data_IF_378451196853
#
_entry.id   IF_378451196853
#
_cell.length_a   1.000
_cell.length_b   1.000
_cell.length_c   1.000
_cell.angle_alpha   90.00
_cell.angle_beta   90.00
_cell.angle_gamma   90.00
#
_symmetry.space_group_name_H-M   'P 1'
#
loop_
_entity.id
_entity.type
_entity.pdbx_description
1 polymer ?
#
# COMPACT_ATOMS: atom_id res chain seq x y z
N UNK A 1 -3.22 6.07 -12.16
CA UNK A 1 -2.02 5.49 -10.77
C UNK A 1 -1.57 3.70 -11.00
N UNK A 2 -0.49 3.47 -11.36
CA UNK A 2 0.02 2.05 -10.76
C UNK A 2 0.86 1.62 -9.67
N UNK A 3 0.15 0.81 -8.79
CA UNK A 3 0.65 0.94 -7.61
C UNK A 3 1.95 -0.18 -7.43
N UNK A 4 2.67 -0.39 -7.08
CA UNK A 4 3.82 -0.90 -6.83
C UNK A 4 4.18 -1.12 -5.06
N UNK A 5 4.17 -2.33 -4.56
CA UNK A 5 4.91 -2.97 -3.20
C UNK A 5 6.04 -3.00 -2.93
N UNK A 6 6.84 -2.11 -2.82
CA UNK A 6 7.80 -2.37 -2.74
C UNK A 6 8.48 -3.25 -1.27
N UNK A 7 9.42 -4.28 -1.24
CA UNK A 7 9.43 -5.06 0.27
C UNK A 7 10.85 -4.64 0.35
N UNK A 8 11.45 -3.68 1.40
CA UNK A 8 12.98 -3.42 1.69
C UNK A 8 12.99 -4.27 2.87
N UNK A 9 14.11 -4.54 2.93
CA UNK A 9 15.12 -4.72 3.82
C UNK A 9 14.61 -6.42 4.05
N UNK A 10 15.15 -6.79 2.38
CA UNK A 10 15.04 -8.04 2.38
C UNK A 10 15.98 -8.78 2.62
N UNK A 11 17.40 -8.15 3.20
CA UNK A 11 18.59 -8.92 3.66
C UNK A 11 18.03 -9.24 4.90
N UNK A 12 17.38 -8.51 5.98
CA UNK A 12 16.97 -9.02 7.06
C UNK A 12 15.88 -10.47 7.94
N UNK A 13 14.69 -10.79 6.18
CA UNK A 13 14.18 -11.45 6.71
C UNK A 13 13.71 -12.09 5.43
N UNK A 14 13.14 -13.44 4.59
CA UNK A 14 12.56 -13.56 3.56
C UNK A 14 11.56 -12.94 3.25
N UNK A 15 11.38 -12.28 2.37
CA UNK A 15 10.15 -11.28 1.58
C UNK A 15 8.91 -12.08 1.31
N UNK A 16 9.05 -13.64 0.90
CA UNK A 16 8.41 -14.50 0.04
C UNK A 16 7.17 -15.21 1.02
N UNK A 17 7.16 -15.25 2.02
CA UNK A 17 6.20 -15.01 3.14
C UNK A 17 5.15 -14.21 3.01
N UNK A 18 5.61 -12.99 2.76
CA UNK A 18 4.86 -11.88 3.05
C UNK A 18 4.51 -11.13 1.43
N UNK A 19 5.25 -11.27 0.16
CA UNK A 19 4.99 -11.85 -0.79
C UNK A 19 3.35 -12.14 -1.14
N UNK A 20 3.57 -13.01 -1.04
CA UNK A 20 2.00 -14.16 -0.84
C UNK A 20 1.18 -13.95 -0.84
N UNK A 21 1.17 -12.77 0.37
CA UNK A 21 -0.15 -12.19 1.01
C UNK A 21 -0.78 -11.41 -0.43
N UNK A 22 0.34 -10.99 -1.19
CA UNK A 22 -0.56 -9.63 -2.24
C UNK A 22 -0.77 -10.16 -3.45
N UNK A 23 -0.53 -12.04 -3.77
CA UNK A 23 -0.37 -12.64 -5.09
C UNK A 23 -1.78 -12.53 -5.54
N UNK A 24 -3.19 -12.33 -4.82
CA UNK A 24 -4.44 -12.17 -5.72
C UNK A 24 -4.68 -10.43 -5.61
N UNK A 25 -3.70 -9.67 -5.94
CA UNK A 25 -4.06 -8.39 -5.96
C UNK A 25 -3.43 -7.93 -7.30
N UNK A 26 -3.77 -7.34 -8.26
CA UNK A 26 -2.86 -6.51 -9.33
C UNK A 26 -2.13 -5.72 -8.87
N UNK A 27 -1.07 -5.83 -8.14
CA UNK A 27 -0.26 -4.94 -7.91
C UNK A 27 1.25 -5.57 -8.22
N UNK A 28 2.44 -4.97 -8.82
CA UNK A 28 3.82 -5.02 -8.82
C UNK A 28 4.41 -5.19 -7.66
N UNK A 29 4.90 -6.66 -7.25
CA UNK A 29 6.00 -6.60 -6.25
C UNK A 29 7.16 -6.41 -6.67
N UNK A 30 7.89 -5.70 -5.45
CA UNK A 30 9.40 -5.70 -6.26
C UNK A 30 10.58 -5.48 -4.57
N UNK A 31 11.39 -6.83 -4.96
CA UNK A 31 12.47 -6.38 -2.88
C UNK A 31 13.91 -5.43 -3.40
N UNK A 32 13.63 -4.90 -2.78
CA UNK A 32 14.92 -4.07 -2.17
C UNK A 32 16.15 -4.35 -1.49
N UNK A 33 16.44 -5.16 -0.90
CA UNK A 33 17.48 -5.13 -0.40
C UNK A 33 18.20 -3.81 0.02
N UNK A 34 19.72 -3.88 0.69
CA UNK A 34 20.43 -2.68 1.08
C UNK A 34 21.47 -2.69 0.08
N UNK A 35 21.13 -4.01 -0.55
CA UNK A 35 22.69 -4.01 -1.54
C UNK A 35 22.09 -4.26 -2.71
N UNK A 36 21.12 -4.87 -3.14
CA UNK A 36 20.34 -5.65 -4.51
C UNK A 36 18.92 -5.10 -4.81
N UNK A 37 18.45 -5.15 -5.46
CA UNK A 37 16.89 -5.13 -5.77
C UNK A 37 16.87 -3.38 -6.42
N UNK A 38 17.54 -2.56 -6.49
CA UNK A 38 17.59 -1.36 -6.96
C UNK A 38 17.11 -1.50 -8.91
N UNK A 39 17.83 -2.26 -9.50
CA UNK A 39 17.54 -2.29 -10.72
C UNK A 39 16.09 -2.64 -11.36
N UNK A 40 15.83 -3.54 -10.19
CA UNK A 40 14.19 -3.70 -10.65
C UNK A 40 13.30 -3.14 -9.59
N UNK A 41 13.51 -2.26 -8.92
CA UNK A 41 13.04 -0.66 -8.84
C UNK A 41 12.86 -0.16 -10.02
N UNK A 42 14.18 0.48 -10.13
CA UNK A 42 14.68 1.24 -11.51
C UNK A 42 13.94 0.85 -12.97
N UNK A 43 13.68 0.03 -13.31
CA UNK A 43 12.34 -0.58 -14.36
C UNK A 43 10.96 -0.37 -14.28
N UNK A 44 10.83 -0.15 -12.86
CA UNK A 44 9.28 -0.25 -12.65
C UNK A 44 9.16 1.28 -12.74
N UNK A 45 10.11 2.41 -12.45
CA UNK A 45 9.99 3.77 -12.19
C UNK A 45 10.51 3.97 -13.18
N UNK A 46 11.08 4.02 -14.43
CA UNK A 46 11.57 4.65 -15.36
C UNK A 46 10.78 5.42 -16.17
N UNK A 47 10.92 6.70 -16.34
CA UNK A 47 9.93 7.27 -17.08
C UNK A 47 9.21 8.00 -16.61
N UNK A 48 8.86 8.07 -14.94
CA UNK A 48 7.54 8.01 -14.57
C UNK A 48 8.05 9.15 -13.22
N UNK A 49 6.20 9.69 -12.90
CA UNK A 49 6.58 10.59 -11.67
C UNK A 49 6.05 9.51 -10.31
N UNK A 50 7.18 9.05 -9.66
CA UNK A 50 6.68 7.98 -8.48
C UNK A 50 6.46 8.79 -6.82
N UNK A 51 5.24 8.54 -6.72
CA UNK A 51 5.37 9.00 -4.65
C UNK A 51 5.68 7.64 -4.30
N UNK A 52 6.83 7.43 -3.50
CA UNK A 52 7.55 6.99 -2.02
C UNK A 52 6.22 6.94 -0.86
N UNK A 53 5.77 5.99 -0.67
CA UNK A 53 4.75 6.13 0.36
C UNK A 53 4.67 4.74 1.79
N UNK A 54 4.38 5.38 2.54
CA UNK A 54 5.40 4.00 3.74
C UNK A 54 5.57 4.59 5.14
N UNK A 55 5.47 3.73 6.30
CA UNK A 55 5.70 4.29 7.64
C UNK A 55 7.65 5.26 7.55
N UNK A 56 7.07 6.07 9.10
CA UNK A 56 8.65 6.05 8.96
C UNK A 56 9.30 4.76 9.53
N UNK A 57 11.16 4.45 8.79
CA UNK A 57 11.67 3.83 9.34
C UNK A 57 11.46 2.44 8.51
N UNK A 58 10.88 2.70 7.55
CA UNK A 58 10.41 1.53 6.41
C UNK A 58 11.77 1.67 5.53
N UNK A 59 12.67 2.46 5.57
CA UNK A 59 13.81 2.62 4.40
C UNK A 59 13.16 3.84 3.16
N UNK A 60 12.61 4.50 2.86
CA UNK A 60 12.47 5.25 2.07
C UNK A 60 13.74 6.42 1.88
N UNK A 61 14.04 6.98 2.61
CA UNK A 61 15.26 7.39 2.46
C UNK A 61 16.43 7.09 2.34
N UNK A 62 16.86 5.85 2.44
CA UNK A 62 17.74 4.98 2.14
C UNK A 62 17.52 4.60 0.49
N UNK A 63 16.45 4.32 0.59
CA UNK A 63 16.28 3.74 -0.84
C UNK A 63 16.06 4.94 -1.92
N UNK A 64 15.86 6.33 -1.37
CA UNK A 64 15.79 7.61 -2.65
C UNK A 64 17.56 7.42 -2.59
N UNK A 65 18.30 7.60 -1.74
CA UNK A 65 19.67 7.85 -1.68
C UNK A 65 20.36 6.97 -2.59
N UNK A 66 19.79 5.87 -2.68
CA UNK A 66 20.49 4.91 -3.63
C UNK A 66 20.24 5.22 -5.14
N UNK A 67 18.93 5.66 -5.49
CA UNK A 67 18.12 5.65 -6.27
C UNK A 67 18.86 6.92 -7.14
N UNK A 68 18.71 8.06 -6.12
CA UNK A 68 19.47 9.92 -6.31
C UNK A 68 20.50 9.98 -5.23
N UNK A 69 21.60 9.79 -5.80
CA UNK A 69 23.09 9.96 -4.89
C UNK A 69 23.10 11.24 -4.61
N UNK A 70 22.89 12.13 -5.35
CA UNK A 70 23.56 13.49 -4.68
C UNK A 70 21.71 13.58 -3.58
N UNK A 71 20.84 13.04 -3.70
CA UNK A 71 19.84 13.40 -2.77
C UNK A 71 20.17 14.10 -1.39
N UNK A 72 21.34 13.42 -0.65
CA UNK A 72 21.55 13.58 0.68
C UNK A 72 20.42 13.45 1.63
N UNK A 73 19.42 12.58 1.61
CA UNK A 73 18.48 12.79 2.24
C UNK A 73 18.91 11.69 3.46
N UNK A 74 18.82 12.37 5.04
CA UNK A 74 19.15 11.79 6.20
C UNK A 74 18.11 10.68 6.26
N UNK A 75 19.09 9.55 6.78
CA UNK A 75 18.48 7.84 6.91
C UNK A 75 18.77 8.37 8.59
N UNK A 76 17.38 7.93 9.02
CA UNK A 76 17.34 7.85 10.57
C UNK A 76 17.33 6.46 11.33
N UNK A 77 18.88 6.24 11.65
CA UNK A 77 18.88 4.96 12.24
C UNK A 77 17.77 5.16 13.51
N UNK A 78 17.34 3.98 13.17
CA UNK A 78 16.01 4.06 14.34
C UNK A 78 16.62 3.41 15.81
N UNK A 79 17.13 4.06 16.32
CA UNK A 79 17.77 4.15 17.91
C UNK A 79 16.62 3.99 18.52
N UNK A 80 16.47 2.99 19.53
CA UNK A 80 15.58 2.62 20.23
C UNK A 80 15.68 3.54 21.85
N UNK A 81 15.10 4.82 21.67
CA UNK A 81 15.03 5.50 22.81
C UNK A 81 14.45 6.97 22.63
N UNK A 82 13.71 6.86 22.59
CA UNK A 82 12.67 8.35 22.40
C UNK A 82 13.24 9.48 22.21
N UNK A 83 13.60 10.14 21.30
CA UNK A 83 13.22 11.15 20.78
C UNK A 83 12.95 11.47 19.16
N UNK A 84 11.64 11.38 18.92
CA UNK A 84 11.72 11.58 16.93
C UNK A 84 12.43 12.65 16.51
N UNK A 85 13.58 12.67 16.12
CA UNK A 85 14.34 13.96 15.25
C UNK A 85 14.18 13.53 14.13
N UNK A 86 13.49 15.06 13.34
CA UNK A 86 12.86 15.05 12.23
C UNK A 86 12.77 14.29 11.21
N UNK A 87 11.75 13.10 11.39
CA UNK A 87 10.84 12.76 9.50
C UNK A 87 10.81 14.22 9.18
N UNK A 88 11.20 14.08 7.78
CA UNK A 88 10.65 15.25 6.71
C UNK A 88 9.64 15.22 6.87
N UNK A 89 9.52 16.54 7.42
CA UNK A 89 7.75 17.22 7.22
C UNK A 89 6.98 17.65 5.74
N UNK A 90 8.00 17.92 4.81
CA UNK A 90 7.65 18.05 3.83
C UNK A 90 8.30 16.85 2.21
N UNK A 91 7.04 16.82 1.63
CA UNK A 91 7.42 16.16 0.18
C UNK A 91 8.28 17.00 -0.28
N UNK A 92 9.50 16.20 -1.12
CA UNK A 92 10.39 16.37 -2.08
C UNK A 92 10.31 15.72 -3.39
N UNK A 93 10.36 16.62 -4.30
CA UNK A 93 10.33 15.96 -5.46
C UNK A 93 11.70 16.04 -5.68
N UNK A 94 12.31 14.82 -6.50
CA UNK A 94 13.82 14.54 -6.94
C UNK A 94 13.96 13.90 -8.17
N UNK A 95 14.87 14.39 -9.02
CA UNK A 95 15.56 13.98 -10.90
C UNK A 95 15.38 12.74 -10.65
N UNK A 96 15.30 11.62 -10.64
CA UNK A 96 15.61 10.44 -11.33
C UNK A 96 16.72 10.36 -12.35
N UNK A 97 18.04 10.18 -11.98
CA UNK A 97 19.00 10.48 -13.02
C UNK A 97 18.49 9.10 -14.19
N UNK A 98 18.47 10.00 -15.89
CA UNK A 98 19.26 9.08 -16.99
C UNK A 98 20.53 7.88 -17.13
N UNK A 99 20.69 7.00 -16.75
CA UNK A 99 21.73 6.45 -17.12
C UNK A 99 21.75 5.44 -17.67
N UNK A 100 22.48 5.06 -18.70
CA UNK A 100 22.44 3.85 -19.31
C UNK A 100 21.39 3.25 -20.37
N UNK A 101 20.48 2.49 -19.91
CA UNK A 101 19.72 1.83 -19.94
C UNK A 101 17.84 2.60 -19.31
N UNK A 102 17.71 3.60 -18.71
CA UNK A 102 16.99 4.12 -18.19
C UNK A 102 16.86 5.89 -18.45
N UNK A 103 15.99 6.07 -18.69
CA UNK A 103 15.31 7.28 -19.35
C UNK A 103 15.13 8.58 -18.12
N UNK A 104 15.05 7.95 -17.09
CA UNK A 104 15.00 8.88 -15.95
C UNK A 104 13.41 9.41 -14.93
N UNK A 105 13.09 10.02 -14.37
CA UNK A 105 12.38 10.25 -13.89
C UNK A 105 12.03 11.23 -12.56
N UNK A 106 11.02 10.97 -11.63
CA UNK A 106 11.01 12.05 -10.69
C UNK A 106 10.63 11.23 -9.49
N UNK A 107 11.17 11.28 -8.48
CA UNK A 107 10.35 10.59 -6.84
C UNK A 107 10.27 11.78 -6.55
N UNK A 108 8.87 11.73 -5.86
CA UNK A 108 8.72 12.25 -4.73
C UNK A 108 8.76 11.48 -3.40
N UNK A 109 9.81 11.92 -2.32
CA UNK A 109 9.58 11.71 -1.14
C UNK A 109 8.95 11.94 -0.53
N UNK A 110 7.77 11.18 0.11
CA UNK A 110 6.76 11.94 1.20
C UNK A 110 7.37 11.59 2.68
N UNK A 111 6.92 12.41 3.32
CA UNK A 111 6.99 12.38 5.07
C UNK A 111 6.54 10.81 5.37
N UNK A 112 7.03 9.97 6.81
CA UNK A 112 6.15 8.87 6.99
C UNK A 112 5.27 9.12 7.25
N UNK A 113 4.20 8.61 6.80
CA UNK A 113 2.84 8.20 7.45
C UNK A 113 2.41 7.53 8.34
N UNK A 114 1.93 7.80 9.48
CA UNK A 114 1.57 6.95 10.56
C UNK A 114 -0.16 6.28 10.06
N UNK A 115 -0.52 7.28 9.57
CA UNK A 115 -2.32 6.72 9.07
C UNK A 115 -2.17 7.09 7.42
N UNK A 116 -3.15 6.38 7.19
CA UNK A 116 -3.85 6.61 5.66
C UNK A 116 -5.00 7.06 6.09
N UNK A 117 -5.59 8.69 6.33
CA UNK A 117 -6.91 8.85 6.46
C UNK A 117 -7.90 8.47 5.75
N UNK A 118 -8.61 7.50 5.47
CA UNK A 118 -9.64 7.05 4.42
C UNK A 118 -11.29 7.84 5.27
N UNK A 119 -11.31 8.55 6.36
CA UNK A 119 -12.09 8.98 6.67
C UNK A 119 -13.43 10.07 5.39
N UNK A 120 -13.00 10.24 4.59
CA UNK A 120 -13.61 10.64 3.33
C UNK A 120 -14.26 9.56 2.03
N UNK A 121 -13.97 8.41 2.10
CA UNK A 121 -13.94 6.94 1.43
C UNK A 121 -15.57 6.81 1.99
N UNK A 122 -16.56 6.32 1.37
CA UNK A 122 -17.43 5.46 2.10
C UNK A 122 -16.90 4.11 1.50
N UNK A 123 -17.93 3.42 1.94
CA UNK A 123 -18.01 1.67 2.03
C UNK A 123 -17.88 1.44 0.46
N UNK A 124 -19.57 1.84 -0.10
CA UNK A 124 -19.31 1.67 -1.35
C UNK A 124 -18.39 2.06 -2.33
N UNK A 125 -17.61 3.11 -2.06
CA UNK A 125 -16.63 3.28 -2.92
C UNK A 125 -15.40 2.28 -2.94
N UNK A 126 -14.81 1.71 -1.44
CA UNK A 126 -13.81 1.02 -1.49
C UNK A 126 -14.44 -0.32 -2.40
N UNK A 127 -15.18 -1.36 -2.02
CA UNK A 127 -16.03 -1.94 -2.71
C UNK A 127 -16.27 -1.87 -4.38
N UNK A 128 -16.72 -0.81 -4.81
CA UNK A 128 -16.57 -0.71 -5.94
C UNK A 128 -15.71 -0.72 -6.63
N UNK A 129 -14.58 -0.51 -6.31
CA UNK A 129 -12.74 -0.78 -6.80
C UNK A 129 -12.39 -2.19 -7.30
N UNK A 130 -13.16 -3.35 -6.75
CA UNK A 130 -13.14 -4.75 -7.02
C UNK A 130 -14.49 -4.88 -8.01
N UNK A 131 -14.49 -5.33 -9.45
CA UNK A 131 -15.74 -5.92 -9.97
C UNK A 131 -16.66 -7.05 -9.56
N UNK A 132 -15.89 -7.84 -9.05
CA UNK A 132 -16.35 -8.95 -7.84
C UNK A 132 -17.06 -8.45 -6.95
N UNK A 133 -16.76 -7.88 -5.94
CA UNK A 133 -17.32 -7.84 -5.07
C UNK A 133 -18.28 -6.18 -5.82
N UNK A 134 -18.32 -5.30 -6.24
CA UNK A 134 -19.31 -4.84 -7.32
C UNK A 134 -20.67 -5.35 -7.29
N UNK A 135 -20.00 -6.44 -7.97
CA UNK A 135 -21.41 -6.73 -8.85
C UNK A 135 -22.43 -8.28 -7.66
N UNK A 136 -21.37 -8.28 -6.43
CA UNK A 136 -22.42 -9.16 -5.26
C UNK A 136 -23.11 -8.06 -4.33
N UNK A 137 -22.66 -6.53 -4.20
CA UNK A 137 -23.34 -5.73 -3.64
C UNK A 137 -24.63 -5.14 -4.41
N UNK A 138 -24.93 -5.70 -5.39
CA UNK A 138 -25.75 -4.59 -6.51
C UNK A 138 -27.07 -4.68 -6.13
N UNK A 139 -27.54 -5.99 -5.41
CA UNK A 139 -28.37 -5.78 -4.76
C UNK A 139 -28.79 -6.62 -3.38
N UNK A 140 -27.96 -5.88 -2.57
CA UNK A 140 -27.83 -6.40 -1.06
C UNK A 140 -28.99 -5.01 -0.62
N UNK A 141 -29.55 -5.10 0.39
CA UNK A 141 -30.36 -4.47 1.19
C UNK A 141 -30.54 -3.14 1.91
N UNK A 142 -31.07 -1.66 1.14
CA UNK A 142 -31.31 -0.11 1.52
C UNK A 142 -30.36 -0.13 3.37
N UNK A 143 -29.07 0.64 3.06
CA UNK A 143 -28.23 0.62 4.67
C UNK A 143 -27.49 -0.61 4.56
N UNK A 144 -27.13 -1.51 3.69
CA UNK A 144 -26.73 -2.94 4.22
C UNK A 144 -25.14 -2.00 4.51
N UNK A 145 -24.45 -2.44 5.64
CA UNK A 145 -23.10 -1.88 5.95
C UNK A 145 -22.18 -2.79 5.27
N UNK A 146 -22.53 -4.15 4.82
CA UNK A 146 -21.32 -4.88 4.06
C UNK A 146 -20.45 -5.76 4.74
N UNK A 147 -20.78 -5.91 6.18
CA UNK A 147 -20.26 -6.82 6.89
C UNK A 147 -20.37 -7.71 7.47
N UNK A 148 -21.98 -8.13 7.20
CA UNK A 148 -22.10 -9.72 6.95
C UNK A 148 -22.83 -9.93 8.53
N UNK A 149 -23.32 -11.26 8.60
CA UNK A 149 -23.67 -11.42 9.95
C UNK A 149 -22.92 -11.39 11.13
N UNK A 150 -23.80 -11.07 12.62
CA UNK A 150 -25.12 -10.77 12.51
C UNK A 150 -26.04 -9.51 11.76
N UNK A 151 -24.73 -8.56 11.56
CA UNK A 151 -25.23 -6.90 11.54
C UNK A 151 -26.13 -6.70 9.80
N UNK A 152 -25.87 -7.82 8.93
CA UNK A 152 -26.21 -7.84 8.01
C UNK A 152 -26.40 -9.08 6.87
N UNK A 153 -27.04 -9.77 7.47
CA UNK A 153 -27.83 -11.22 7.36
C UNK A 153 -27.73 -11.69 5.75
N UNK A 154 -28.51 -10.62 5.31
CA UNK A 154 -28.94 -10.63 3.58
C UNK A 154 -27.52 -10.05 2.71
N UNK A 155 -26.16 -10.05 3.18
CA UNK A 155 -25.24 -9.05 2.39
C UNK A 155 -25.09 -9.99 1.30
N UNK A 156 -25.05 -9.37 0.31
CA UNK A 156 -24.68 -10.41 -1.62
C UNK A 156 -22.97 -10.72 -1.49
N UNK A 157 -22.25 -10.28 -0.07
CA UNK A 157 -20.81 -10.97 0.01
C UNK A 157 -21.19 -11.98 0.40
N UNK A 158 -21.99 -12.77 1.29
CA UNK A 158 -22.11 -13.63 1.68
C UNK A 158 -22.76 -14.60 1.29
N UNK A 159 -23.44 -14.56 0.21
CA UNK A 159 -24.07 -15.60 -0.90
C UNK A 159 -22.91 -16.33 -1.74
N UNK A 160 -22.48 -17.03 -1.22
CA UNK A 160 -22.14 -18.37 -2.06
C UNK A 160 -21.90 -18.90 -3.31
N UNK A 161 -23.19 -18.04 -4.08
CA UNK A 161 -23.68 -18.29 -5.60
C UNK A 161 -22.95 -16.92 -6.25
N UNK A 162 -22.31 -15.78 -5.56
CA UNK A 162 -21.63 -14.27 -5.79
C UNK A 162 -20.50 -14.72 -5.69
N UNK A 163 -20.10 -15.15 -4.20
CA UNK A 163 -18.32 -15.24 -3.88
C UNK A 163 -18.36 -16.49 -3.47
N UNK A 164 -17.94 -17.93 -3.95
CA UNK A 164 -17.36 -19.31 -3.93
C UNK A 164 -16.49 -18.42 -2.38
N UNK A 165 -16.86 -19.92 -1.49
CA UNK A 165 -15.25 -19.90 -0.46
C UNK A 165 -14.07 -19.76 -1.40
N UNK A 166 -13.00 -20.02 -0.55
CA UNK A 166 -12.02 -20.23 -0.67
C UNK A 166 -11.05 -19.76 -1.97
N UNK A 167 -11.79 -18.69 -2.80
CA UNK A 167 -11.76 -18.42 -3.95
C UNK A 167 -10.87 -16.51 -3.42
N UNK A 168 -10.06 -15.88 -4.63
CA UNK A 168 -9.29 -14.44 -4.67
C UNK A 168 -10.87 -13.51 -4.03
N UNK A 169 -11.42 -13.93 -4.50
CA UNK A 169 -12.94 -13.04 -4.51
C UNK A 169 -13.66 -13.08 -2.21
N UNK A 170 -13.62 -14.26 -1.83
CA UNK A 170 -13.36 -14.43 -0.71
C UNK A 170 -12.34 -13.66 0.23
N UNK A 171 -11.30 -14.01 -0.10
CA UNK A 171 -10.16 -13.32 0.61
C UNK A 171 -10.57 -11.25 0.44
N UNK A 172 -10.35 -10.94 -0.95
CA UNK A 172 -10.89 -9.78 -1.14
C UNK A 172 -11.91 -9.29 -0.29
N UNK A 173 -12.94 -9.93 -0.56
CA UNK A 173 -13.80 -9.68 0.87
C UNK A 173 -13.80 -8.86 2.25
N UNK A 174 -12.86 -10.40 2.99
CA UNK A 174 -12.48 -10.43 4.40
C UNK A 174 -11.73 -9.62 4.40
N UNK A 175 -10.36 -8.81 3.52
CA UNK A 175 -9.70 -7.57 3.63
C UNK A 175 -10.24 -6.56 3.57
N UNK A 176 -11.25 -6.29 2.27
CA UNK A 176 -12.22 -5.41 2.33
C UNK A 176 -12.85 -4.88 3.71
N UNK A 177 -13.78 -5.99 4.80
CA UNK A 177 -14.46 -5.95 5.65
C UNK A 177 -13.32 -5.72 6.53
N UNK A 178 -12.32 -5.64 6.79
CA UNK A 178 -11.35 -5.75 8.23
C UNK A 178 -10.81 -4.46 7.57
N UNK A 179 -10.52 -3.83 6.59
CA UNK A 179 -10.65 -2.40 6.14
C UNK A 179 -11.82 -1.52 6.69
N UNK A 180 -13.03 -1.93 6.49
CA UNK A 180 -14.24 -1.01 6.73
C UNK A 180 -14.31 -0.77 7.83
N UNK A 181 -13.95 -2.10 8.90
CA UNK A 181 -14.02 -1.92 10.13
C UNK A 181 -13.16 -1.24 10.91
N UNK A 182 -11.64 -1.36 10.58
CA UNK A 182 -10.66 -0.09 10.86
C UNK A 182 -11.01 1.44 10.36
N UNK A 183 -12.21 1.81 9.50
CA UNK A 183 -12.10 2.89 9.03
C UNK A 183 -13.52 3.49 10.01
N UNK A 184 -14.59 2.65 10.70
CA UNK A 184 -15.55 2.95 11.85
C UNK A 184 -14.56 3.02 13.31
N UNK A 185 -13.69 2.29 13.45
CA UNK A 185 -13.14 2.28 14.33
C UNK A 185 -11.75 3.50 14.60
N UNK A 186 -11.24 4.11 13.69
CA UNK A 186 -10.98 5.04 13.62
C UNK A 186 -11.47 6.89 13.46
N UNK A 187 -12.63 6.81 13.46
CA UNK A 187 -13.63 7.93 13.63
C UNK A 187 -12.94 8.50 15.17
N UNK A 188 -12.41 8.17 16.37
CA UNK A 188 -12.47 8.70 17.13
C UNK A 188 -11.34 9.27 17.88
N UNK A 189 -9.83 9.28 16.87
CA UNK A 189 -9.12 10.35 16.58
C UNK A 189 -9.29 12.02 16.47
N UNK A 190 -9.79 12.41 17.46
CA UNK A 190 -9.98 13.78 17.83
C UNK A 190 -8.30 14.05 18.34
#
# INVERSE_FOLDING_TARGET
>A
IHPILCLTKTDLTDPAPFAAEFADLDVTVVEAGVEDGLEAVRHHIDGHVTALIGHSGVGKSTLVNRLVPDADRETGEVSGVGKGRHTSTQSVALPLPAEDAFTGGWIIDTPGIRSFGLAHVDADDVLGVFEDLAAAIEDCPRGCTHMGPPADPECGLDDPALISPDTASARRRDAVRGLLEALRTNVEWE
#
